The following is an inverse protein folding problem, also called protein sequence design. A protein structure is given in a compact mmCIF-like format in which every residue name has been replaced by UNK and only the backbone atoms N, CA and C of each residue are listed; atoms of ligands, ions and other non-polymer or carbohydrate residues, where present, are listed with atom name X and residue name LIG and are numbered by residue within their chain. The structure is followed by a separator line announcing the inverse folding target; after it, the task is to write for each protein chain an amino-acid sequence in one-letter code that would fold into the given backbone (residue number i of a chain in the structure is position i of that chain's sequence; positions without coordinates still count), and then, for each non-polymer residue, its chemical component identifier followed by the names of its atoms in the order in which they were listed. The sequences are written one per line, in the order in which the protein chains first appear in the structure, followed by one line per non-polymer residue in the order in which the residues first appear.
data_IF_867393708691
#
_entry.id   IF_867393708691
#
_cell.length_a   1.000
_cell.length_b   1.000
_cell.length_c   1.000
_cell.angle_alpha   90.00
_cell.angle_beta   90.00
_cell.angle_gamma   90.00
#
_symmetry.space_group_name_H-M   'P 1'
#
loop_
_entity.id
_entity.type
_entity.pdbx_description
1 polymer ?
#
# COMPACT_ATOMS: atom_id res chain seq x y z
N UNK A 1 16.61 16.00 3.68
CA UNK A 1 18.14 15.38 3.75
C UNK A 1 18.86 16.29 4.70
N UNK A 2 19.78 15.42 5.56
CA UNK A 2 20.42 15.96 6.51
C UNK A 2 21.48 16.68 5.30
N UNK A 3 22.57 17.42 6.58
CA UNK A 3 23.99 18.29 5.87
C UNK A 3 24.69 17.38 5.40
N UNK A 4 24.82 15.83 4.78
CA UNK A 4 25.72 15.12 4.86
C UNK A 4 24.62 14.34 3.60
N UNK A 5 23.99 14.63 3.21
CA UNK A 5 22.98 13.85 2.05
C UNK A 5 22.30 13.07 2.37
N UNK A 6 22.04 12.19 3.99
CA UNK A 6 21.32 11.52 4.17
C UNK A 6 19.78 11.34 4.54
N UNK A 7 18.99 10.77 4.94
CA UNK A 7 17.45 10.56 5.66
C UNK A 7 18.00 11.93 6.17
N UNK A 8 16.92 12.42 6.91
CA UNK A 8 16.72 13.00 8.15
C UNK A 8 15.42 12.63 8.75
N UNK A 9 14.54 12.52 8.20
CA UNK A 9 13.27 11.55 8.50
C UNK A 9 12.20 10.21 7.63
N UNK A 10 12.20 9.76 7.82
CA UNK A 10 11.18 8.58 6.84
C UNK A 10 9.57 8.92 7.24
N UNK A 11 8.80 9.17 6.36
CA UNK A 11 7.13 9.09 5.77
C UNK A 11 7.04 8.07 5.50
N UNK A 12 5.84 7.06 6.36
CA UNK A 12 5.11 6.34 5.52
C UNK A 12 3.79 6.71 4.85
N UNK A 13 3.50 7.27 3.30
CA UNK A 13 2.66 7.32 3.03
C UNK A 13 1.58 6.46 3.19
N UNK A 14 0.09 6.61 2.93
CA UNK A 14 -0.85 5.31 3.10
C UNK A 14 -0.53 4.65 1.15
N UNK A 15 -0.26 3.46 1.15
CA UNK A 15 -0.31 2.74 -0.13
C UNK A 15 -1.21 2.54 -0.55
N UNK A 16 -2.30 2.89 -0.71
CA UNK A 16 -3.63 3.10 -1.40
C UNK A 16 -3.17 3.92 -2.38
N UNK A 17 -2.69 5.25 -1.71
CA UNK A 17 -2.72 6.51 -2.61
C UNK A 17 -1.23 6.29 -3.58
N UNK A 18 -0.59 5.62 -3.09
CA UNK A 18 0.99 5.36 -4.10
C UNK A 18 0.51 4.97 -5.05
N UNK A 19 1.60 5.28 -6.50
CA UNK A 19 1.74 4.47 -7.73
C UNK A 19 3.06 4.48 -8.06
N UNK A 20 3.30 2.77 -8.83
CA UNK A 20 4.74 2.79 -8.96
C UNK A 20 4.85 3.30 -10.67
N UNK A 21 5.69 4.02 -10.88
CA UNK A 21 5.92 4.58 -12.45
C UNK A 21 6.65 3.13 -13.60
N UNK A 22 6.88 4.01 -14.37
CA UNK A 22 6.78 2.56 -15.45
C UNK A 22 8.35 2.40 -15.24
N UNK A 23 9.13 3.37 -15.05
CA UNK A 23 10.92 3.58 -14.80
C UNK A 23 11.21 2.93 -13.20
N UNK A 24 12.13 2.30 -13.34
CA UNK A 24 12.22 2.01 -11.80
C UNK A 24 12.54 3.25 -11.00
N UNK A 25 12.16 3.29 -9.74
CA UNK A 25 12.73 4.33 -8.80
C UNK A 25 12.05 5.37 -8.81
N UNK A 26 10.63 5.56 -9.87
CA UNK A 26 9.71 6.78 -10.07
C UNK A 26 8.45 6.28 -9.15
N UNK A 27 8.22 7.31 -8.30
CA UNK A 27 6.77 6.88 -7.87
C UNK A 27 6.11 8.35 -7.68
N UNK A 28 4.99 7.94 -7.40
CA UNK A 28 3.54 9.14 -7.12
C UNK A 28 2.73 8.81 -5.86
N UNK A 29 2.66 9.97 -5.38
CA UNK A 29 0.81 10.05 -4.68
C UNK A 29 0.18 10.58 -5.19
N UNK A 30 -0.98 9.63 -5.52
CA UNK A 30 -2.74 10.35 -5.95
C UNK A 30 -3.66 10.45 -4.92
N UNK A 31 -3.97 11.74 -4.39
CA UNK A 31 -5.15 11.46 -3.80
C UNK A 31 -6.18 11.47 -3.49
N UNK A 32 -6.32 12.39 -5.02
CA UNK A 32 -8.03 12.79 -5.96
C UNK A 32 -7.37 13.27 -7.32
N UNK A 33 -8.25 13.24 -8.01
CA UNK A 33 -8.27 13.83 -9.37
C UNK A 33 -7.35 15.46 -9.43
N UNK A 34 -6.11 15.26 -10.51
CA UNK A 34 -5.58 16.36 -10.66
C UNK A 34 -4.32 16.73 -9.42
N UNK A 35 -4.59 15.97 -8.18
CA UNK A 35 -3.83 15.85 -6.86
C UNK A 35 -2.57 14.88 -7.18
N UNK A 36 -1.43 15.11 -8.09
CA UNK A 36 -0.32 14.19 -8.16
C UNK A 36 0.89 14.76 -7.79
N UNK A 37 1.29 14.13 -6.35
CA UNK A 37 2.86 14.18 -5.64
C UNK A 37 4.11 13.31 -6.63
N UNK A 38 4.82 14.01 -7.15
CA UNK A 38 5.67 13.02 -7.91
C UNK A 38 6.83 13.49 -6.88
N UNK A 39 7.82 12.13 -6.60
CA UNK A 39 8.34 11.73 -5.55
C UNK A 39 9.82 11.95 -6.29
N UNK A 40 11.12 12.44 -5.60
CA UNK A 40 12.51 12.68 -6.11
C UNK A 40 12.70 10.80 -6.78
N UNK A 41 13.48 10.28 -7.94
CA UNK A 41 13.78 9.21 -8.24
C UNK A 41 14.30 8.59 -6.69
N UNK A 42 14.62 7.59 -6.90
CA UNK A 42 15.14 6.20 -5.76
C UNK A 42 15.23 7.31 -4.22
N UNK A 43 13.82 8.25 -4.05
CA UNK A 43 13.71 8.14 -2.43
C UNK A 43 12.98 7.99 -1.98
N UNK A 44 11.80 6.84 -2.55
CA UNK A 44 10.90 6.22 -1.97
C UNK A 44 11.58 4.33 -1.76
N UNK A 45 11.35 3.98 -0.84
CA UNK A 45 11.56 2.38 -0.94
C UNK A 45 10.05 2.06 -0.39
N UNK A 46 10.17 1.15 -1.67
CA UNK A 46 8.66 -0.04 -1.61
C UNK A 46 9.12 -1.03 -1.11
N UNK A 47 8.52 -1.59 0.28
CA UNK A 47 8.10 -2.66 1.10
C UNK A 47 7.54 -3.19 0.27
N UNK A 48 7.30 -4.45 0.14
CA UNK A 48 6.26 -5.15 -0.46
C UNK A 48 6.55 -6.91 0.18
N UNK A 49 5.54 -7.51 0.53
CA UNK A 49 5.28 -9.16 0.21
C UNK A 49 5.67 -9.65 -0.85
N UNK A 50 6.39 -10.96 -0.73
CA UNK A 50 6.51 -11.83 -2.29
C UNK A 50 4.85 -12.25 -2.83
N UNK A 51 4.62 -12.17 -3.78
CA UNK A 51 3.28 -12.62 -4.46
C UNK A 51 3.95 -13.34 -5.99
N UNK A 52 2.87 -14.26 -6.18
CA UNK A 52 3.45 -15.12 -7.48
C UNK A 52 3.12 -14.20 -9.29
N UNK A 53 1.89 -13.86 -8.55
CA UNK A 53 0.83 -13.40 -9.68
C UNK A 53 1.33 -11.84 -9.56
N UNK A 54 1.92 -11.08 -8.66
CA UNK A 54 1.66 -9.98 -8.95
C UNK A 54 3.72 -9.13 -9.09
N UNK A 55 4.23 -8.40 -9.71
CA UNK A 55 5.47 -8.37 -9.85
C UNK A 55 5.53 -6.88 -9.55
N UNK A 56 4.60 -6.14 -9.26
CA UNK A 56 5.09 -4.48 -9.32
C UNK A 56 4.05 -3.83 -7.70
N UNK A 57 3.09 -5.09 -7.08
CA UNK A 57 2.79 -4.65 -5.63
C UNK A 57 2.76 -5.81 -5.04
N UNK A 58 2.56 -6.33 -3.50
CA UNK A 58 2.24 -6.96 -3.08
C UNK A 58 0.96 -7.25 -2.97
N UNK A 59 0.93 -8.67 -2.13
CA UNK A 59 -0.72 -9.28 -1.59
C UNK A 59 -0.65 -8.82 -0.22
N UNK A 60 -2.02 -8.50 0.38
CA UNK A 60 -1.70 -7.73 1.46
C UNK A 60 -2.50 -9.28 2.32
N UNK A 61 -1.57 -8.89 3.59
CA UNK A 61 -1.64 -10.51 4.51
C UNK A 61 -3.02 -10.67 4.62
N UNK A 62 -3.59 -9.86 5.09
CA UNK A 62 -5.27 -10.32 5.39
C UNK A 62 -6.60 -10.51 4.35
N UNK A 63 -5.67 -10.45 3.03
CA UNK A 63 -6.75 -10.81 1.75
C UNK A 63 -6.99 -12.51 2.01
N UNK A 64 -6.07 -13.39 2.53
CA UNK A 64 -6.91 -14.90 2.77
C UNK A 64 -7.70 -15.11 3.87
N UNK A 65 -7.62 -13.85 5.05
CA UNK A 65 -8.14 -14.13 6.01
C UNK A 65 -9.61 -13.12 5.61
N UNK A 66 -10.06 -13.25 4.63
CA UNK A 66 -11.33 -12.42 4.20
C UNK A 66 -12.41 -13.35 4.55
N UNK A 67 -12.57 -14.66 3.77
CA UNK A 67 -13.52 -15.78 3.90
C UNK A 67 -13.86 -15.94 5.00
N UNK A 68 -12.64 -15.89 6.11
CA UNK A 68 -13.18 -16.12 7.83
C UNK A 68 -13.70 -15.38 8.31
N UNK A 69 -13.56 -14.17 8.05
CA UNK A 69 -13.99 -12.35 8.20
C UNK A 69 -15.22 -12.71 7.83
N UNK A 70 -15.96 -13.61 6.88
CA UNK A 70 -17.01 -13.20 6.34
C UNK A 70 -17.65 -14.46 6.65
N UNK A 71 -17.63 -15.25 6.96
CA UNK A 71 -17.80 -16.55 7.87
C UNK A 71 -18.51 -16.04 8.85
N UNK A 72 -17.51 -15.25 9.62
CA UNK A 72 -17.75 -15.09 11.28
C UNK A 72 -18.77 -13.46 11.42
N UNK A 73 -18.86 -13.12 10.63
CA UNK A 73 -19.70 -11.50 10.58
C UNK A 73 -21.00 -12.22 10.29
N UNK A 74 -21.32 -13.20 9.63
CA UNK A 74 -22.68 -13.68 8.85
C UNK A 74 -22.98 -14.45 9.99
N UNK A 75 -22.14 -15.14 10.87
CA UNK A 75 -22.59 -16.00 12.26
C UNK A 75 -23.00 -15.05 13.03
N UNK A 76 -22.65 -13.52 13.19
CA UNK A 76 -22.95 -12.95 14.08
C UNK A 76 -24.05 -11.95 13.76
N UNK A 77 -24.56 -11.92 12.26
CA UNK A 77 -25.35 -11.60 11.76
C UNK A 77 -26.68 -12.48 12.25
N UNK A 78 -26.66 -13.59 12.02
CA UNK A 78 -27.76 -14.70 12.17
C UNK A 78 -28.11 -14.49 13.78
N UNK A 79 -27.18 -15.00 14.76
CA UNK A 79 -27.87 -14.43 16.01
C UNK A 79 -28.34 -13.60 16.65
N UNK A 80 -28.01 -12.50 15.96
CA UNK A 80 -28.62 -11.06 16.09
C UNK A 80 -30.03 -11.02 15.54
N UNK A 81 -30.89 -11.92 14.18
CA UNK A 81 -31.62 -12.07 14.00
C UNK A 81 -32.76 -12.92 13.87
N UNK A 82 -32.29 -14.07 14.96
CA UNK A 82 -32.94 -14.96 15.12
C UNK A 82 -32.59 -15.11 16.43
#
# INVERSE_FOLDING_TARGET
RNRMGGALSLAAPLSKYMRRGITEGEYFQVRTWHDEHVFEPGSVFQLREADVDQELYGLPEWMPAMQSALLNESATLFRRKY
#
